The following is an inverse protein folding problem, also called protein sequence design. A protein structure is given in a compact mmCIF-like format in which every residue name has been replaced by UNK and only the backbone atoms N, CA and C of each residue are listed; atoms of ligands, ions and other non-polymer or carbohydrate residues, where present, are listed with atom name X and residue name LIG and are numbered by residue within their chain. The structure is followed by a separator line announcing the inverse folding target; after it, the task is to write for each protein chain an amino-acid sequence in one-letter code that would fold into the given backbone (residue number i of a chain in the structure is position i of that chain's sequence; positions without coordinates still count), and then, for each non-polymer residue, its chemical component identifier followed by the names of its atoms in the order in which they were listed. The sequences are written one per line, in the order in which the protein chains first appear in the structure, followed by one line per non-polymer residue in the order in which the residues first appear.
data_IF_917770993187
#
_entry.id   IF_917770993187
#
_cell.length_a   1.000
_cell.length_b   1.000
_cell.length_c   1.000
_cell.angle_alpha   90.00
_cell.angle_beta   90.00
_cell.angle_gamma   90.00
#
_symmetry.space_group_name_H-M   'P 1'
#
loop_
_entity.id
_entity.type
_entity.pdbx_description
1 polymer ?
#
# COMPACT_ATOMS: atom_id res chain seq x y z
N UNK A 1 22.33 -3.46 33.80
CA UNK A 1 21.48 -2.59 32.94
C UNK A 1 20.67 -2.77 31.95
N UNK A 2 19.36 -3.20 32.25
CA UNK A 2 18.42 -3.19 30.70
C UNK A 2 18.89 -2.35 30.06
N UNK A 3 18.90 -2.63 29.01
CA UNK A 3 18.97 -1.70 27.72
C UNK A 3 18.22 -0.99 27.16
N UNK A 4 18.02 0.20 27.20
CA UNK A 4 16.97 1.11 26.91
C UNK A 4 15.96 0.67 25.34
N UNK A 5 14.90 0.57 25.01
CA UNK A 5 14.88 -0.06 23.92
C UNK A 5 14.71 1.34 22.50
N UNK A 6 15.37 2.13 22.86
CA UNK A 6 16.15 3.10 21.78
C UNK A 6 17.75 2.98 21.41
N UNK A 7 18.05 2.24 22.29
CA UNK A 7 19.62 1.51 22.00
C UNK A 7 19.50 0.25 21.56
N UNK A 8 18.58 -0.31 20.97
CA UNK A 8 18.51 -1.44 20.35
C UNK A 8 17.23 -1.66 19.34
N UNK A 9 17.18 -2.05 17.68
CA UNK A 9 18.73 -1.91 17.13
C UNK A 9 18.86 -0.57 17.15
N UNK A 10 20.16 -0.11 16.44
CA UNK A 10 20.82 1.12 16.76
C UNK A 10 20.12 2.11 15.81
N UNK A 11 20.24 3.26 15.87
CA UNK A 11 19.40 3.80 15.16
C UNK A 11 20.32 4.16 13.93
N UNK A 12 19.58 3.90 12.90
CA UNK A 12 19.75 3.56 11.31
C UNK A 12 19.54 5.44 10.84
N UNK A 13 20.60 5.61 9.96
CA UNK A 13 20.56 6.78 8.83
C UNK A 13 19.96 6.19 7.41
N UNK A 14 18.49 6.53 7.12
CA UNK A 14 18.06 5.99 6.07
C UNK A 14 18.54 6.49 4.90
N UNK A 15 19.39 7.66 4.62
CA UNK A 15 20.08 7.76 3.68
C UNK A 15 21.47 7.03 3.57
N UNK A 16 21.90 7.01 4.15
CA UNK A 16 23.08 6.41 4.46
C UNK A 16 23.12 4.65 3.94
N UNK A 17 22.11 4.01 4.48
CA UNK A 17 21.78 2.94 4.08
C UNK A 17 21.02 2.69 3.11
N UNK A 18 20.00 3.34 2.87
CA UNK A 18 19.47 2.94 1.50
C UNK A 18 19.39 3.43 -0.27
N UNK A 19 20.56 4.83 0.06
CA UNK A 19 21.04 5.13 -1.17
C UNK A 19 22.13 4.74 -1.43
N UNK A 20 21.93 4.74 -2.63
CA UNK A 20 23.45 3.92 -3.41
C UNK A 20 24.15 4.64 -4.76
N UNK A 21 25.05 4.47 -5.52
CA UNK A 21 25.28 4.74 -7.01
C UNK A 21 25.18 3.15 -7.34
N UNK A 22 24.91 3.16 -8.39
CA UNK A 22 24.73 2.45 -9.66
C UNK A 22 26.42 1.76 -9.82
N UNK A 23 26.17 0.39 -9.84
CA UNK A 23 27.79 -0.57 -9.62
C UNK A 23 27.27 -1.59 -10.13
N UNK A 24 26.21 -2.20 -11.22
CA UNK A 24 26.58 -2.99 -12.07
C UNK A 24 26.91 -2.67 -13.24
N UNK A 25 27.42 -3.84 -14.10
CA UNK A 25 27.92 -3.52 -15.52
C UNK A 25 26.75 -3.49 -16.43
N UNK A 26 26.57 -2.56 -17.36
CA UNK A 26 25.64 -2.01 -18.16
C UNK A 26 24.70 -3.50 -18.65
N UNK A 27 25.74 -4.18 -18.80
CA UNK A 27 25.30 -6.09 -19.63
C UNK A 27 24.30 -6.18 -18.85
N UNK A 28 24.09 -6.26 -16.78
CA UNK A 28 23.88 -6.93 -15.99
C UNK A 28 22.36 -6.33 -15.44
N UNK A 29 21.84 -4.79 -15.84
CA UNK A 29 21.18 -4.10 -16.09
C UNK A 29 19.96 -4.36 -16.22
N UNK A 30 18.93 -4.35 -15.27
CA UNK A 30 17.64 -4.16 -15.91
C UNK A 30 17.14 -3.21 -16.39
N UNK A 31 16.85 -2.83 -17.71
CA UNK A 31 16.47 -1.85 -17.98
C UNK A 31 14.68 -1.34 -17.92
N UNK A 32 14.59 -0.49 -17.46
CA UNK A 32 12.94 -0.16 -17.61
C UNK A 32 12.15 0.98 -17.90
N UNK A 33 11.30 1.59 -18.49
CA UNK A 33 10.92 3.29 -18.25
C UNK A 33 10.88 3.54 -17.26
N UNK A 34 9.86 3.12 -16.48
CA UNK A 34 9.27 2.95 -15.12
C UNK A 34 9.59 2.58 -14.09
N UNK A 35 9.72 2.33 -12.93
CA UNK A 35 10.35 1.43 -12.13
C UNK A 35 9.18 1.94 -10.65
N UNK A 36 8.45 1.22 -10.38
CA UNK A 36 7.41 1.32 -8.90
C UNK A 36 7.91 0.49 -7.81
N UNK A 37 8.16 0.80 -6.85
CA UNK A 37 9.01 0.20 -6.25
C UNK A 37 7.45 -0.13 -5.05
N UNK A 38 7.04 -0.98 -4.98
CA UNK A 38 5.99 -1.74 -4.23
C UNK A 38 4.51 -1.90 -4.90
N UNK A 39 4.18 -3.37 -5.07
CA UNK A 39 3.01 -3.47 -5.86
C UNK A 39 1.76 -3.83 -4.86
N UNK A 40 1.85 -2.39 -4.41
CA UNK A 40 0.35 -2.35 -3.71
C UNK A 40 -0.42 -1.80 -4.53
N UNK A 41 -1.62 -1.39 -3.54
CA UNK A 41 -3.12 -0.70 -4.64
C UNK A 41 -2.61 0.64 -5.46
N UNK A 42 -1.78 1.06 -5.07
CA UNK A 42 -1.24 2.69 -4.98
C UNK A 42 -0.22 2.54 -6.20
N UNK A 43 0.50 1.56 -6.15
CA UNK A 43 1.83 1.45 -7.15
C UNK A 43 1.09 0.63 -8.21
N UNK A 44 -0.03 -0.53 -8.21
CA UNK A 44 -1.02 -0.86 -9.40
C UNK A 44 -1.81 -0.33 -10.16
N UNK A 45 -2.50 0.50 -9.22
CA UNK A 45 -2.81 1.65 -9.88
C UNK A 45 -2.37 2.59 -10.73
N UNK A 46 -1.41 3.04 -10.35
CA UNK A 46 -0.08 3.89 -10.93
C UNK A 46 0.46 3.50 -12.17
N UNK A 47 0.95 2.34 -11.97
CA UNK A 47 0.98 1.53 -13.39
C UNK A 47 0.12 1.16 -14.42
N UNK A 48 -1.54 0.25 -13.55
CA UNK A 48 -2.27 0.50 -14.74
C UNK A 48 -2.65 2.12 -15.58
N UNK A 49 -2.55 3.27 -14.86
CA UNK A 49 -2.78 4.51 -15.20
C UNK A 49 -1.86 5.34 -16.47
N UNK A 50 -0.72 4.60 -15.79
CA UNK A 50 0.91 5.01 -16.59
C UNK A 50 -0.02 4.03 -18.36
N UNK A 51 -0.18 2.78 -18.20
CA UNK A 51 -0.36 2.23 -19.58
C UNK A 51 -1.60 2.96 -20.41
N UNK A 52 -2.91 2.74 -19.90
CA UNK A 52 -4.09 3.27 -20.12
C UNK A 52 -3.27 5.30 -20.92
N UNK A 53 -2.11 5.86 -20.32
CA UNK A 53 -2.24 7.00 -20.80
C UNK A 53 -1.27 7.38 -22.07
N UNK A 54 -0.22 5.64 -21.71
CA UNK A 54 0.28 5.62 -22.99
C UNK A 54 -0.49 4.82 -24.49
N UNK A 55 -1.46 4.41 -24.38
CA UNK A 55 -2.51 3.90 -25.23
C UNK A 55 -2.95 5.23 -26.23
N UNK A 56 -3.33 5.84 -24.84
CA UNK A 56 -4.03 7.28 -25.51
C UNK A 56 -3.45 8.19 -26.14
N UNK A 57 -1.84 8.30 -25.76
CA UNK A 57 -0.35 9.04 -26.27
C UNK A 57 -0.85 8.19 -27.89
N UNK A 58 -0.71 7.25 -28.18
CA UNK A 58 -0.56 6.67 -29.01
C UNK A 58 -1.49 6.65 -30.30
N UNK A 59 -2.81 6.60 -29.65
CA UNK A 59 -3.86 6.77 -30.41
C UNK A 59 -3.68 8.41 -31.11
N UNK A 60 -3.81 9.21 -30.33
CA UNK A 60 -3.95 10.57 -30.86
C UNK A 60 -2.53 10.98 -31.31
N UNK A 61 -0.90 10.82 -31.29
CA UNK A 61 -0.02 11.29 -31.92
C UNK A 61 0.70 10.08 -33.19
N UNK A 62 -0.29 8.77 -33.19
CA UNK A 62 0.32 7.93 -33.90
C UNK A 62 2.10 7.24 -33.80
N UNK A 63 2.16 7.99 -32.60
CA UNK A 63 3.90 7.70 -31.85
C UNK A 63 3.86 6.52 -30.84
N UNK A 64 4.49 5.19 -31.32
CA UNK A 64 4.26 4.49 -30.47
C UNK A 64 5.64 4.45 -29.09
N UNK A 65 5.18 5.29 -28.08
CA UNK A 65 6.30 5.21 -26.51
C UNK A 65 6.43 3.39 -26.36
N UNK A 66 7.34 2.72 -26.51
CA UNK A 66 7.99 1.82 -25.99
C UNK A 66 8.65 1.78 -24.77
N UNK A 67 7.72 1.84 -23.57
CA UNK A 67 8.55 2.23 -22.37
C UNK A 67 8.06 0.93 -21.34
N UNK A 68 8.76 -0.05 -21.45
CA UNK A 68 8.69 -1.09 -19.49
C UNK A 68 7.97 -0.60 -18.67
N UNK A 69 7.16 -0.94 -17.79
CA UNK A 69 6.77 -0.49 -16.65
C UNK A 69 7.03 -1.47 -16.20
N UNK A 70 7.27 -1.52 -14.75
CA UNK A 70 7.87 -2.82 -13.82
C UNK A 70 7.89 -2.17 -12.61
N UNK A 71 6.79 -3.15 -11.83
CA UNK A 71 6.20 -2.93 -10.24
C UNK A 71 7.22 -4.24 -9.54
N UNK A 72 7.94 -3.81 -8.51
CA UNK A 72 8.75 -4.42 -8.04
C UNK A 72 7.63 -5.03 -6.94
N UNK A 73 7.52 -6.40 -6.18
CA UNK A 73 7.16 -6.80 -5.32
C UNK A 73 7.65 -7.61 -4.39
N UNK A 74 8.23 -7.31 -3.05
CA UNK A 74 8.48 -8.07 -2.05
C UNK A 74 8.49 -9.50 -1.78
N UNK A 75 6.76 -9.85 -1.70
CA UNK A 75 5.90 -10.93 -2.04
C UNK A 75 5.52 -11.75 -2.97
N UNK A 76 5.00 -12.87 -2.85
CA UNK A 76 5.26 -13.69 -4.17
C UNK A 76 3.51 -13.70 -4.81
N UNK A 77 2.67 -12.36 -4.30
CA UNK A 77 2.05 -12.23 -4.56
C UNK A 77 1.52 -10.47 -4.14
N UNK A 78 0.96 -9.77 -5.21
CA UNK A 78 0.76 -8.58 -5.36
C UNK A 78 -0.25 -8.55 -3.86
N UNK A 79 0.21 -7.20 -3.45
CA UNK A 79 -0.52 -6.72 -2.14
C UNK A 79 -1.09 -7.88 -1.32
N UNK A 80 -0.27 -8.74 -0.49
CA UNK A 80 -0.40 -10.06 0.24
C UNK A 80 1.02 -9.74 1.47
N UNK A 81 0.72 -9.94 2.95
CA UNK A 81 -0.96 -9.74 3.18
C UNK A 81 -0.89 -7.99 3.63
N UNK A 82 -2.11 -7.66 3.85
CA UNK A 82 -2.43 -6.00 3.87
C UNK A 82 -3.97 -6.61 4.87
N UNK A 83 -3.12 -5.52 5.96
CA UNK A 83 -4.65 -4.92 7.14
C UNK A 83 -5.19 -4.08 6.35
N UNK A 84 -6.85 -5.18 5.88
CA UNK A 84 -7.67 -4.50 5.21
C UNK A 84 -9.06 -4.37 6.33
N UNK A 85 -9.48 -3.35 6.05
CA UNK A 85 -10.95 -2.60 6.70
C UNK A 85 -10.94 -1.78 5.98
N UNK A 86 -11.76 -2.50 4.67
CA UNK A 86 -12.26 -1.25 3.58
C UNK A 86 -13.73 -1.31 3.42
N UNK A 87 -14.05 -0.08 3.90
CA UNK A 87 -14.89 0.68 2.74
C UNK A 87 -14.68 1.39 2.09
N UNK A 88 -14.65 1.52 0.67
CA UNK A 88 -13.60 1.86 -0.45
C UNK A 88 -14.76 2.78 -1.26
N UNK A 89 -14.23 3.99 -1.19
CA UNK A 89 -15.17 4.96 -2.52
C UNK A 89 -15.16 4.39 -3.79
N UNK A 90 -16.08 4.62 -4.14
CA UNK A 90 -16.34 3.71 -5.77
C UNK A 90 -15.67 4.71 -6.91
N UNK A 91 -15.11 6.11 -6.58
CA UNK A 91 -14.35 7.38 -7.78
C UNK A 91 -13.53 7.04 -8.02
N UNK A 92 -12.34 5.78 -7.28
CA UNK A 92 -11.45 5.44 -8.19
C UNK A 92 -11.15 4.53 -9.14
N UNK A 93 -12.19 3.76 -8.51
CA UNK A 93 -12.78 2.22 -9.44
C UNK A 93 -12.96 3.04 -10.94
N UNK A 94 -14.21 3.81 -10.84
CA UNK A 94 -14.81 4.39 -11.75
C UNK A 94 -13.95 5.14 -12.80
N UNK A 95 -12.80 5.80 -12.19
CA UNK A 95 -12.11 6.61 -12.73
C UNK A 95 -10.18 5.54 -13.41
N UNK A 96 -10.38 4.90 -13.12
CA UNK A 96 -9.57 3.99 -13.67
C UNK A 96 -9.97 2.69 -14.68
N UNK A 97 -11.45 2.48 -14.15
CA UNK A 97 -12.06 1.45 -14.97
C UNK A 97 -13.43 1.81 -15.43
N UNK A 98 -13.58 3.43 -16.11
CA UNK A 98 -14.77 3.32 -16.56
C UNK A 98 -15.78 2.79 -17.30
N UNK A 99 -15.34 1.71 -17.74
CA UNK A 99 -16.57 0.61 -18.50
C UNK A 99 -16.37 -0.24 -17.40
N UNK A 100 -16.07 -0.39 -16.70
CA UNK A 100 -16.62 -2.09 -15.97
C UNK A 100 -17.54 -1.67 -14.85
N UNK A 101 -18.64 -2.95 -15.34
CA UNK A 101 -19.44 -2.86 -14.40
C UNK A 101 -19.09 -2.92 -13.16
N UNK A 102 -20.06 -2.05 -11.52
CA UNK A 102 -19.53 -2.22 -10.82
C UNK A 102 -20.11 -3.84 -9.90
N UNK A 103 -20.45 -4.30 -10.45
CA UNK A 103 -21.18 -5.75 -10.04
C UNK A 103 -19.86 -6.59 -10.15
N UNK A 104 -18.62 -6.73 -11.23
CA UNK A 104 -17.32 -7.00 -11.67
C UNK A 104 -16.27 -6.75 -10.51
N UNK A 105 -16.98 -5.44 -9.86
CA UNK A 105 -15.51 -4.68 -8.69
C UNK A 105 -14.99 -6.16 -7.76
N UNK A 106 -14.07 -5.82 -7.02
CA UNK A 106 -13.98 -6.57 -6.50
C UNK A 106 -14.19 -6.42 -4.90
N UNK A 107 -15.68 -6.26 -4.88
CA UNK A 107 -16.51 -5.92 -3.41
C UNK A 107 -17.12 -7.16 -2.88
N UNK A 108 -17.72 -6.62 -1.45
CA UNK A 108 -18.78 -7.88 -1.47
C UNK A 108 -19.99 -7.52 -1.29
N UNK A 109 -20.39 -5.60 -0.92
CA UNK A 109 -21.46 -5.31 -1.40
C UNK A 109 -21.30 -3.69 -1.45
N UNK A 110 -22.69 -3.21 -1.72
CA UNK A 110 -22.70 -1.31 -1.40
C UNK A 110 -22.98 -1.69 0.18
N UNK A 111 -22.60 -0.20 0.42
CA UNK A 111 -22.87 0.31 1.85
C UNK A 111 -24.15 1.22 1.79
N UNK A 112 -25.50 0.58 1.93
CA UNK A 112 -26.63 1.50 1.79
C UNK A 112 -27.52 1.70 3.34
N UNK A 113 -26.49 1.38 4.45
CA UNK A 113 -26.76 2.00 5.83
C UNK A 113 -25.27 2.17 6.34
N UNK A 114 -25.31 3.37 7.81
CA UNK A 114 -24.37 3.00 8.72
C UNK A 114 -24.64 3.26 10.25
N UNK A 115 -24.37 3.22 11.08
CA UNK A 115 -24.32 3.47 12.36
C UNK A 115 -23.10 3.50 13.04
N UNK A 116 -23.59 4.36 13.97
CA UNK A 116 -22.35 5.10 15.50
C UNK A 116 -22.87 4.90 16.55
N UNK A 117 -22.10 4.36 17.19
CA UNK A 117 -22.52 4.29 18.48
C UNK A 117 -21.52 4.47 20.00
N UNK A 118 -21.54 5.42 20.44
CA UNK A 118 -20.40 5.52 22.16
C UNK A 118 -20.36 4.72 22.62
N UNK A 119 -19.80 3.90 23.07
CA UNK A 119 -19.34 2.69 24.03
C UNK A 119 -19.38 2.85 25.64
N UNK A 120 -20.03 2.52 26.24
CA UNK A 120 -19.66 2.74 27.53
C UNK A 120 -19.57 0.99 28.38
N UNK A 121 -19.03 0.84 29.92
CA UNK A 121 -18.92 -0.35 29.85
C UNK A 121 -20.44 -1.15 30.03
N UNK A 122 -21.10 -0.77 29.72
CA UNK A 122 -22.67 -1.26 30.00
C UNK A 122 -23.66 -1.16 28.50
N UNK A 123 -23.06 -0.11 27.77
CA UNK A 123 -24.46 0.30 26.68
C UNK A 123 -23.54 0.64 25.92
N UNK A 124 -23.79 0.77 24.72
CA UNK A 124 -24.11 1.05 23.11
C UNK A 124 -25.07 2.36 22.75
N UNK A 125 -24.62 3.41 23.05
CA UNK A 125 -25.48 4.61 22.83
C UNK A 125 -25.56 4.91 21.28
N UNK A 126 -26.61 4.47 20.75
CA UNK A 126 -26.93 5.37 19.06
C UNK A 126 -26.24 7.15 19.03
N UNK A 127 -25.11 7.54 17.95
CA UNK A 127 -24.83 8.99 18.00
C UNK A 127 -26.12 9.42 16.68
N UNK A 128 -27.23 9.82 17.36
CA UNK A 128 -27.84 10.65 16.54
C UNK A 128 -27.91 12.67 16.58
N UNK A 129 -28.14 13.30 15.96
CA UNK A 129 -27.76 12.60 14.60
C UNK A 129 -26.22 12.55 14.22
N UNK A 130 -25.91 11.25 12.80
CA UNK A 130 -24.99 10.75 12.43
C UNK A 130 -24.02 12.11 11.98
N UNK A 131 -22.96 11.81 12.87
CA UNK A 131 -21.87 12.94 11.96
C UNK A 131 -21.15 12.40 10.82
N UNK A 132 -21.13 13.53 10.10
CA UNK A 132 -21.45 13.74 8.02
C UNK A 132 -19.99 12.39 8.13
N UNK A 133 -18.44 12.37 8.75
CA UNK A 133 -17.43 11.73 8.47
C UNK A 133 -17.62 10.31 8.91
N UNK A 134 -18.71 9.51 9.36
CA UNK A 134 -19.08 8.30 9.32
C UNK A 134 -20.05 7.88 8.48
N UNK A 135 -20.75 8.58 7.03
CA UNK A 135 -21.64 8.55 6.21
C UNK A 135 -20.78 7.85 5.26
N UNK A 136 -21.17 6.50 4.56
CA UNK A 136 -20.27 5.89 3.88
C UNK A 136 -21.08 5.47 3.12
N UNK A 137 -23.02 5.92 2.62
CA UNK A 137 -23.84 5.36 2.00
C UNK A 137 -23.09 5.67 0.59
N UNK A 138 -23.31 4.50 -0.07
CA UNK A 138 -23.02 4.53 -1.92
C UNK A 138 -21.05 3.67 -2.16
N UNK A 139 -20.69 3.86 -0.69
CA UNK A 139 -19.60 3.22 -0.46
C UNK A 139 -19.44 1.73 -1.05
N UNK A 140 -18.18 0.98 -1.24
CA UNK A 140 -18.21 -0.42 -0.97
C UNK A 140 -17.63 -1.04 0.14
N UNK A 141 -17.99 -2.06 0.61
CA UNK A 141 -17.05 -3.06 1.38
C UNK A 141 -16.34 -4.05 0.79
N UNK A 142 -14.88 -3.65 0.85
CA UNK A 142 -14.11 -4.72 -0.10
C UNK A 142 -13.43 -4.98 0.87
N UNK A 143 -12.09 -6.07 0.32
CA UNK A 143 -11.27 -6.42 1.20
C UNK A 143 -9.83 -6.07 0.15
N UNK A 144 -8.77 -5.31 1.17
CA UNK A 144 -7.72 -4.54 0.45
C UNK A 144 -6.47 -5.64 -0.41
N UNK A 145 -7.07 -6.71 0.09
CA UNK A 145 -6.11 -8.14 -0.14
C UNK A 145 -6.67 -8.43 -1.85
N UNK A 146 -8.20 -8.79 -1.62
CA UNK A 146 -9.14 -8.91 -2.78
C UNK A 146 -9.10 -7.92 -4.07
N UNK A 147 -8.86 -6.50 -3.82
CA UNK A 147 -8.46 -5.65 -4.53
C UNK A 147 -7.37 -5.64 -4.85
N UNK A 148 -6.20 -5.71 -4.02
CA UNK A 148 -5.07 -5.60 -4.60
C UNK A 148 -4.73 -6.73 -5.96
N UNK A 149 -5.30 -8.26 -5.35
CA UNK A 149 -5.34 -9.27 -6.78
C UNK A 149 -6.00 -9.14 -8.04
N UNK A 150 -6.89 -8.10 -7.77
CA UNK A 150 -7.62 -7.70 -9.16
C UNK A 150 -6.72 -6.97 -9.77
N UNK A 151 -5.98 -5.88 -8.74
CA UNK A 151 -5.40 -4.94 -9.90
C UNK A 151 -4.03 -5.33 -9.96
N UNK A 152 -3.67 -6.69 -9.81
CA UNK A 152 -2.48 -6.90 -10.23
C UNK A 152 -2.92 -7.84 -11.76
N UNK A 153 -3.79 -9.03 -11.75
CA UNK A 153 -4.50 -8.94 -12.88
C UNK A 153 -4.31 -8.08 -13.89
N UNK A 154 -5.36 -6.85 -13.57
CA UNK A 154 -5.25 -5.88 -14.61
C UNK A 154 -4.14 -4.98 -14.83
N UNK A 155 -3.23 -5.09 -14.10
CA UNK A 155 -1.48 -4.61 -14.85
C UNK A 155 -1.17 -5.31 -15.58
N UNK A 156 -0.81 -7.01 -15.32
CA UNK A 156 -0.34 -7.99 -16.48
C UNK A 156 -1.07 -7.43 -17.45
N UNK A 157 -2.18 -7.67 -17.08
CA UNK A 157 -3.45 -7.43 -18.58
C UNK A 157 -3.30 -6.54 -19.36
N UNK A 158 -3.09 -5.46 -18.95
CA UNK A 158 -2.31 -3.46 -19.44
C UNK A 158 -0.63 -3.88 -19.62
N UNK A 159 0.15 -5.12 -19.67
CA UNK A 159 1.14 -5.33 -20.05
C UNK A 159 2.57 -4.46 -18.76
N UNK A 160 1.41 -5.02 -18.31
CA UNK A 160 3.20 -4.21 -16.31
C UNK A 160 3.94 -5.55 -16.27
N UNK A 161 5.12 -5.27 -15.89
CA UNK A 161 5.76 -6.29 -15.43
C UNK A 161 6.00 -6.46 -14.14
N UNK A 162 5.04 -7.33 -13.49
CA UNK A 162 5.28 -7.75 -12.23
C UNK A 162 6.42 -8.55 -11.75
N UNK A 163 7.54 -7.57 -11.07
CA UNK A 163 8.72 -8.39 -10.43
C UNK A 163 8.29 -8.97 -9.02
N UNK A 164 7.83 -10.40 -9.06
CA UNK A 164 6.81 -10.59 -7.59
C UNK A 164 8.34 -11.65 -7.36
N UNK A 165 8.59 -11.44 -5.28
CA UNK A 165 9.21 -11.91 -4.34
C UNK A 165 10.93 -11.06 -4.86
N UNK A 166 10.63 -9.43 -5.18
CA UNK A 166 11.69 -8.63 -5.73
C UNK A 166 11.47 -7.64 -4.64
N UNK A 167 12.01 -7.40 -3.88
CA UNK A 167 11.70 -6.07 -2.41
C UNK A 167 13.14 -4.87 -3.15
N UNK A 168 12.46 -3.83 -3.93
CA UNK A 168 13.38 -2.93 -3.44
C UNK A 168 14.10 -2.39 -2.57
N UNK A 169 15.47 -2.50 -2.42
CA UNK A 169 16.45 -2.49 -1.22
C UNK A 169 16.68 -1.34 -1.23
N UNK A 170 17.25 -0.41 -2.56
CA UNK A 170 18.26 0.86 -2.45
C UNK A 170 17.74 1.75 -3.36
N UNK A 171 17.76 3.38 -3.28
CA UNK A 171 17.39 4.01 -4.36
C UNK A 171 18.43 4.28 -4.99
N UNK A 172 18.96 4.19 -6.32
CA UNK A 172 20.24 3.95 -6.97
C UNK A 172 20.51 5.87 -7.33
N UNK A 173 21.49 6.46 -7.11
CA UNK A 173 21.30 8.16 -7.04
C UNK A 173 22.59 8.28 -7.43
N UNK A 174 22.75 8.78 -8.71
CA UNK A 174 24.19 9.44 -9.43
C UNK A 174 23.81 11.05 -9.20
N UNK A 175 25.01 11.86 -8.77
CA UNK A 175 24.57 13.39 -8.90
C UNK A 175 23.40 13.88 -8.69
N UNK A 176 22.78 13.69 -7.79
CA UNK A 176 21.58 13.98 -7.18
C UNK A 176 20.35 13.63 -7.83
N UNK A 177 20.49 12.73 -9.03
CA UNK A 177 19.31 12.12 -9.72
C UNK A 177 18.93 10.68 -9.83
N UNK A 178 17.72 10.54 -9.70
CA UNK A 178 17.33 9.08 -9.01
C UNK A 178 17.29 8.23 -10.55
N UNK A 179 18.08 7.13 -10.57
CA UNK A 179 18.11 6.28 -11.68
C UNK A 179 17.93 5.26 -12.08
N UNK A 180 16.71 4.84 -10.87
CA UNK A 180 15.83 3.55 -10.48
C UNK A 180 16.23 3.27 -9.38
N UNK A 181 16.16 1.68 -9.15
CA UNK A 181 16.31 1.20 -7.77
C UNK A 181 17.19 -0.29 -7.59
N UNK A 182 17.90 -0.83 -6.56
CA UNK A 182 18.75 -1.90 -6.76
C UNK A 182 17.39 -2.72 -6.17
N UNK A 183 17.59 -4.25 -6.21
CA UNK A 183 16.77 -5.13 -5.89
C UNK A 183 17.45 -6.09 -4.60
N UNK A 184 16.74 -5.92 -3.77
CA UNK A 184 17.14 -6.89 -2.47
C UNK A 184 17.53 -8.36 -2.75
N UNK A 185 18.91 -8.76 -2.27
CA UNK A 185 19.42 -10.38 -2.16
C UNK A 185 18.07 -11.00 -1.89
N UNK A 186 18.31 -12.70 -2.94
CA UNK A 186 17.68 -13.27 -2.45
C UNK A 186 18.65 -14.44 -1.27
N UNK A 187 18.04 -15.44 -0.97
CA UNK A 187 18.50 -16.65 -0.50
C UNK A 187 19.32 -15.92 0.76
N UNK A 188 19.13 -15.40 1.72
CA UNK A 188 19.66 -14.90 2.60
C UNK A 188 19.16 -15.38 3.97
N UNK A 189 19.67 -16.39 4.61
CA UNK A 189 19.19 -16.96 6.36
C UNK A 189 19.24 -15.52 6.74
N UNK A 190 18.71 -16.41 8.53
CA UNK A 190 18.26 -15.32 9.41
C UNK A 190 19.48 -14.43 9.98
N UNK A 191 20.66 -14.95 10.04
CA UNK A 191 22.04 -14.11 10.61
C UNK A 191 22.78 -13.54 9.08
N UNK A 192 22.03 -13.02 8.13
CA UNK A 192 22.65 -12.79 7.02
C UNK A 192 23.20 -13.50 6.05
N UNK A 193 23.69 -15.04 6.37
CA UNK A 193 24.12 -15.74 5.87
C UNK A 193 24.01 -16.26 3.98
N UNK A 194 24.78 -15.97 3.02
CA UNK A 194 24.42 -17.23 2.21
C UNK A 194 24.09 -18.43 2.00
N UNK A 195 22.56 -18.76 1.55
CA UNK A 195 22.35 -19.95 1.37
C UNK A 195 22.48 -20.72 0.04
N UNK A 196 22.33 -21.70 0.22
CA UNK A 196 22.46 -22.32 -1.63
C UNK A 196 21.83 -21.87 -2.48
N UNK A 197 20.77 -21.02 -2.38
CA UNK A 197 20.23 -20.83 -3.46
C UNK A 197 20.16 -18.68 -3.62
N UNK A 198 21.46 -18.43 -2.73
CA UNK A 198 21.91 -17.11 -3.08
C UNK A 198 22.03 -16.76 -4.46
N UNK A 199 21.15 -15.14 -4.24
CA UNK A 199 21.42 -14.35 -5.94
C UNK A 199 21.37 -13.59 -5.15
N UNK A 200 22.12 -12.41 -5.88
CA UNK A 200 22.89 -11.09 -5.52
C UNK A 200 21.23 -10.35 -5.83
N UNK A 201 20.87 -8.92 -5.73
CA UNK A 201 20.69 -7.92 -5.94
C UNK A 201 20.60 -7.90 -7.43
N UNK A 202 20.08 -6.83 -8.10
CA UNK A 202 20.09 -6.25 -9.47
C UNK A 202 20.18 -4.79 -9.34
N UNK A 203 20.80 -4.17 -10.40
CA UNK A 203 20.49 -2.50 -10.71
C UNK A 203 19.26 -2.42 -11.70
N UNK A 204 17.93 -2.20 -11.61
CA UNK A 204 16.88 -1.63 -11.95
C UNK A 204 17.34 -0.10 -12.80
N UNK A 205 17.62 0.10 -13.83
CA UNK A 205 17.64 1.40 -14.10
C UNK A 205 16.54 1.99 -15.06
N UNK A 206 15.97 2.80 -14.42
CA UNK A 206 14.65 3.42 -14.91
C UNK A 206 14.99 5.10 -15.04
N UNK A 207 13.91 6.07 -16.03
CA UNK A 207 13.42 6.83 -16.63
C UNK A 207 12.86 7.73 -15.56
N UNK A 208 12.32 6.77 -14.80
CA UNK A 208 11.49 7.39 -13.44
C UNK A 208 11.07 6.55 -12.40
N UNK A 209 10.99 7.00 -11.34
CA UNK A 209 10.92 6.18 -10.36
C UNK A 209 9.66 6.50 -9.45
N UNK A 210 8.98 5.37 -8.92
CA UNK A 210 7.60 6.07 -8.39
C UNK A 210 7.54 4.89 -6.95
N UNK A 211 7.48 5.47 -5.88
CA UNK A 211 8.00 5.03 -4.42
C UNK A 211 6.36 5.15 -4.13
N UNK A 212 5.63 3.73 -4.15
CA UNK A 212 4.81 2.84 -3.91
C UNK A 212 4.28 2.17 -2.18
N UNK A 213 5.69 2.33 -1.36
CA UNK A 213 6.21 1.25 -0.24
C UNK A 213 5.36 1.15 0.64
N UNK A 214 3.90 2.22 0.74
CA UNK A 214 3.06 2.01 1.71
C UNK A 214 3.50 3.06 3.42
N UNK A 215 3.23 2.62 4.01
CA UNK A 215 3.26 3.51 5.28
C UNK A 215 4.89 3.33 6.06
N UNK A 216 5.40 2.39 5.89
CA UNK A 216 6.50 2.26 6.46
C UNK A 216 7.82 2.26 5.29
N UNK A 217 7.76 2.99 4.52
CA UNK A 217 8.69 3.00 2.96
C UNK A 217 10.16 3.28 3.09
N UNK A 218 10.43 2.38 3.40
CA UNK A 218 12.41 2.63 3.52
C UNK A 218 13.50 3.80 2.45
N UNK A 219 12.68 2.97 1.29
CA UNK A 219 13.16 4.43 -0.02
C UNK A 219 12.49 5.56 0.05
N UNK A 220 11.37 5.43 0.73
CA UNK A 220 10.86 7.03 0.94
C UNK A 220 11.15 7.72 2.07
N UNK A 221 11.42 7.21 3.17
CA UNK A 221 12.27 7.98 4.32
C UNK A 221 12.97 8.40 4.05
N UNK A 222 14.37 7.42 3.06
CA UNK A 222 15.73 7.73 2.94
C UNK A 222 15.37 9.15 1.47
N UNK A 223 14.65 9.30 0.51
CA UNK A 223 14.06 9.89 0.33
C UNK A 223 13.39 11.81 0.26
N UNK A 224 13.19 11.31 1.71
CA UNK A 224 12.40 12.40 2.06
C UNK A 224 13.77 13.29 2.99
N UNK A 225 14.57 12.09 3.37
CA UNK A 225 15.64 12.73 4.64
C UNK A 225 17.02 13.40 3.63
N UNK A 226 17.62 12.31 2.30
CA UNK A 226 18.53 12.86 1.17
C UNK A 226 17.83 14.40 0.49
N UNK A 227 16.72 14.67 0.24
CA UNK A 227 16.13 15.35 -0.69
C UNK A 227 15.96 16.47 0.15
N UNK A 228 15.79 16.29 1.49
CA UNK A 228 14.96 17.12 2.07
C UNK A 228 13.84 18.09 2.06
N UNK A 229 13.14 16.51 1.76
CA UNK A 229 11.15 16.82 1.23
C UNK A 229 10.05 16.87 2.32
N UNK A 230 11.07 16.91 3.68
CA UNK A 230 10.20 16.61 4.80
C UNK A 230 8.70 17.85 4.63
N UNK A 231 7.77 17.23 5.08
CA UNK A 231 6.28 18.26 4.99
C UNK A 231 6.47 19.43 6.39
N UNK A 232 5.02 20.17 6.29
CA UNK A 232 5.37 20.42 7.75
C UNK A 232 4.54 20.14 8.77
N UNK A 233 3.94 19.12 8.12
CA UNK A 233 2.93 18.00 9.40
C UNK A 233 3.23 17.02 9.38
N UNK A 234 3.55 16.40 10.68
CA UNK A 234 4.40 15.25 10.59
C UNK A 234 3.29 13.99 10.27
N UNK A 235 3.36 12.67 10.26
CA UNK A 235 3.32 11.63 10.06
C UNK A 235 2.42 11.14 11.12
N UNK A 236 0.93 10.48 11.52
CA UNK A 236 0.45 10.34 12.26
C UNK A 236 0.02 8.53 11.74
N UNK A 237 0.73 8.18 13.18
CA UNK A 237 0.92 6.71 12.97
C UNK A 237 -0.30 5.71 14.19
N UNK A 238 -1.22 5.36 13.47
CA UNK A 238 -2.27 4.36 14.30
C UNK A 238 -2.00 2.86 13.93
N UNK A 239 -2.38 2.39 14.98
CA UNK A 239 -2.31 0.95 15.14
C UNK A 239 -3.53 -0.09 15.09
N UNK A 240 -3.81 -0.62 13.79
CA UNK A 240 -4.66 -1.18 13.11
C UNK A 240 -4.72 -2.56 13.78
N UNK A 241 -5.54 -3.40 14.36
CA UNK A 241 -6.49 -5.03 14.47
C UNK A 241 -7.30 -5.19 13.76
N UNK A 242 -7.06 -6.24 13.47
CA UNK A 242 -8.48 -6.96 12.56
C UNK A 242 -8.81 -8.49 12.87
N UNK A 243 -9.73 -8.62 13.01
CA UNK A 243 -10.50 -9.67 13.20
C UNK A 243 -12.05 -10.02 12.15
N UNK A 244 -12.38 -11.45 11.50
CA UNK A 244 -12.89 -11.70 10.79
C UNK A 244 -13.75 -12.54 12.12
N UNK A 245 -14.78 -12.49 12.02
CA UNK A 245 -16.36 -13.37 12.74
C UNK A 245 -17.17 -13.78 11.89
N UNK A 246 -17.28 -15.07 12.52
CA UNK A 246 -18.26 -15.93 11.33
C UNK A 246 -19.99 -15.44 12.48
N UNK A 247 -20.84 -14.76 11.99
CA UNK A 247 -22.19 -14.31 12.52
C UNK A 247 -23.45 -15.36 12.36
N UNK A 248 -24.17 -15.05 13.30
CA UNK A 248 -25.69 -15.81 13.15
C UNK A 248 -26.41 -15.43 12.21
N UNK A 249 -26.49 -13.66 12.03
CA UNK A 249 -27.42 -12.98 11.22
C UNK A 249 -26.04 -12.24 10.48
N UNK A 250 -26.91 -12.16 9.33
CA UNK A 250 -26.17 -11.34 8.28
C UNK A 250 -25.77 -9.57 9.03
N UNK A 251 -24.94 -8.68 8.78
CA UNK A 251 -25.64 -7.46 9.21
C UNK A 251 -26.03 -6.62 7.74
N UNK A 252 -26.75 -6.04 7.90
CA UNK A 252 -26.74 -4.93 7.02
C UNK A 252 -26.73 -3.83 6.95
N UNK A 253 -25.35 -3.30 7.70
CA UNK A 253 -24.92 -2.31 7.73
C UNK A 253 -23.52 -1.97 8.26
N UNK A 254 -22.62 -0.69 8.00
CA UNK A 254 -21.51 -0.49 8.71
C UNK A 254 -21.63 0.15 9.81
N UNK A 255 -20.90 -0.32 11.26
CA UNK A 255 -20.62 -0.14 12.30
C UNK A 255 -19.85 0.54 12.73
N UNK A 256 -19.54 1.95 13.08
CA UNK A 256 -18.68 2.42 13.99
C UNK A 256 -18.50 2.82 15.38
N UNK A 257 -17.80 2.45 16.15
CA UNK A 257 -17.93 2.14 17.84
C UNK A 257 -16.64 3.63 18.02
N UNK A 258 -16.80 4.18 19.15
CA UNK A 258 -16.31 5.34 20.13
C UNK A 258 -16.08 4.79 21.30
N UNK A 259 -15.26 5.46 22.30
CA UNK A 259 -15.50 5.40 23.95
C UNK A 259 -15.16 4.39 24.48
N UNK A 260 -15.74 3.85 25.22
CA UNK A 260 -14.63 2.79 25.85
C UNK A 260 -14.46 1.24 24.68
N UNK A 261 -13.12 0.42 25.45
CA UNK A 261 -12.18 0.58 26.27
C UNK A 261 -11.64 1.44 26.59
N UNK A 262 -11.39 2.60 25.45
CA UNK A 262 -10.86 4.24 25.73
C UNK A 262 -9.86 4.86 26.86
N UNK A 263 -9.37 5.32 27.66
CA UNK A 263 -9.35 5.68 28.95
C UNK A 263 -9.31 7.38 28.46
N UNK A 264 -9.72 7.96 28.91
CA UNK A 264 -10.07 9.56 28.40
C UNK A 264 -9.53 10.11 30.09
N UNK A 265 -8.81 10.24 30.67
CA UNK A 265 -8.23 10.91 31.62
C UNK A 265 -6.84 12.22 31.78
N UNK A 266 -6.73 12.53 32.41
CA UNK A 266 -5.62 13.97 32.21
C UNK A 266 -4.63 13.24 31.59
N UNK A 267 -4.12 11.98 32.44
CA UNK A 267 -2.89 11.37 31.96
C UNK A 267 -2.61 10.65 30.67
N UNK A 268 -4.38 9.76 30.30
CA UNK A 268 -4.63 9.14 29.14
C UNK A 268 -5.42 9.49 27.80
N UNK A 269 -4.84 10.47 26.90
CA UNK A 269 -5.68 10.83 26.05
C UNK A 269 -5.27 9.39 24.90
N UNK A 270 -6.18 8.77 24.85
CA UNK A 270 -6.26 7.20 24.05
C UNK A 270 -7.13 7.47 22.98
N UNK A 271 -6.99 8.04 22.14
CA UNK A 271 -7.56 7.59 20.46
C UNK A 271 -7.91 6.58 19.83
N UNK A 272 -9.06 6.65 19.28
CA UNK A 272 -9.69 5.31 18.44
C UNK A 272 -10.92 4.96 19.09
N UNK A 273 -11.11 3.87 17.89
CA UNK A 273 -12.35 3.51 18.01
C UNK A 273 -12.58 1.66 17.25
N UNK A 274 -13.67 1.52 16.64
CA UNK A 274 -14.06 0.32 15.70
C UNK A 274 -14.55 0.70 14.75
N UNK A 275 -14.43 -0.18 14.29
CA UNK A 275 -14.95 -0.29 12.47
C UNK A 275 -15.47 -1.78 11.84
N UNK A 276 -17.12 -1.98 11.94
CA UNK A 276 -17.46 -3.06 11.49
C UNK A 276 -18.08 -3.49 10.52
N UNK A 277 -17.73 -4.26 9.71
CA UNK A 277 -18.60 -4.14 8.13
C UNK A 277 -18.88 -5.58 7.88
N UNK A 278 -19.79 -5.89 7.29
CA UNK A 278 -20.90 -7.30 6.51
C UNK A 278 -19.41 -7.70 5.21
N UNK A 279 -18.77 -8.88 5.34
CA UNK A 279 -17.79 -8.80 4.35
C UNK A 279 -18.66 -10.44 3.78
N UNK A 280 -20.32 -10.86 3.23
CA UNK A 280 -21.02 -11.39 2.63
C UNK A 280 -22.24 -12.18 3.52
N UNK A 281 -22.55 -13.01 3.40
CA UNK A 281 -24.04 -13.64 3.77
C UNK A 281 -23.82 -13.65 5.49
N UNK A 282 -22.24 -14.21 6.42
CA UNK A 282 -22.17 -14.69 7.25
C UNK A 282 -21.09 -14.18 8.07
N UNK A 283 -20.61 -13.47 7.38
CA UNK A 283 -19.51 -12.43 8.13
C UNK A 283 -18.98 -11.07 8.18
#
# INVERSE_FOLDING_TARGET
MPRAPAEFPPPVNPAEEFIAPVTDPEEERIEVGIAIAGGGPAGLACAIRVMQLLEVVHELTETVIYTRVAALEKRNTPCAPLLSGANMRPSAMRELFPDLDPSDWPVYQEVTKDAVYLLTPKLALPLKPMPPNFRNHGNYVTSVAKLGRFLGEKAEEAGVYILSETAADKLLVEDRIVRGVRSGDKGRGREGEELSNFEPGSDVIAKATVLAEGTLGHLTQASLDYYDLHGRDPQRWELGVKEVWKVPKPLDRVIHTMGWPLRKRAKWNEFGGSFIYPMGEDK
#
